data_IF_484046478804
#
_entry.id   IF_484046478804
#
_cell.length_a   1.000
_cell.length_b   1.000
_cell.length_c   1.000
_cell.angle_alpha   90.00
_cell.angle_beta   90.00
_cell.angle_gamma   90.00
#
_symmetry.space_group_name_H-M   'P 1'
#
loop_
_entity.id
_entity.type
_entity.pdbx_description
1 polymer ?
#
# COMPACT_ATOMS: atom_id res chain seq x y z
N UNK A 1 25.48 38.00 -17.37
CA UNK A 1 25.47 36.83 -16.25
C UNK A 1 24.18 36.15 -16.52
N UNK A 2 24.03 35.25 -17.23
CA UNK A 2 23.32 34.20 -17.84
C UNK A 2 23.74 32.71 -16.89
N UNK A 3 22.53 32.65 -16.08
CA UNK A 3 22.63 31.69 -14.86
C UNK A 3 22.97 30.02 -15.91
N UNK A 4 24.09 29.69 -15.73
CA UNK A 4 24.15 27.91 -16.15
C UNK A 4 23.57 26.97 -14.99
N UNK A 5 23.44 25.62 -15.31
CA UNK A 5 22.92 24.32 -14.89
C UNK A 5 21.45 23.57 -14.88
N UNK A 6 21.62 22.83 -15.42
CA UNK A 6 20.60 21.57 -14.66
C UNK A 6 20.05 20.79 -15.66
N UNK A 7 20.92 19.99 -16.55
CA UNK A 7 20.58 18.83 -17.38
C UNK A 7 20.66 17.74 -16.01
N UNK A 8 18.68 17.44 -15.03
CA UNK A 8 18.82 16.15 -14.68
C UNK A 8 18.75 15.00 -14.82
N UNK A 9 20.41 14.78 -15.19
CA UNK A 9 20.35 13.35 -15.96
C UNK A 9 20.40 12.09 -14.69
N UNK A 10 19.81 12.18 -13.88
CA UNK A 10 19.28 11.56 -12.68
C UNK A 10 18.27 10.60 -11.99
N UNK A 11 17.37 10.53 -12.71
CA UNK A 11 16.17 9.70 -12.81
C UNK A 11 16.35 8.09 -13.34
N UNK A 12 17.60 7.91 -14.01
CA UNK A 12 17.29 6.36 -14.26
C UNK A 12 17.63 5.41 -13.38
N UNK A 13 18.44 6.00 -12.19
CA UNK A 13 19.39 5.48 -11.19
C UNK A 13 18.15 4.61 -10.05
N UNK A 14 16.75 5.28 -9.66
CA UNK A 14 16.27 5.03 -8.44
C UNK A 14 15.04 4.08 -8.87
N UNK A 15 14.79 3.51 -10.11
CA UNK A 15 13.72 2.51 -9.95
C UNK A 15 14.01 1.29 -9.42
N UNK A 16 15.10 1.03 -9.45
CA UNK A 16 15.47 -0.37 -9.04
C UNK A 16 15.50 -0.78 -7.48
N UNK A 17 15.81 0.52 -6.98
CA UNK A 17 15.93 0.29 -5.12
C UNK A 17 14.52 0.41 -4.38
N UNK A 18 13.39 0.59 -5.37
CA UNK A 18 12.34 0.86 -4.66
C UNK A 18 11.08 -0.65 -4.75
N UNK A 19 12.06 -1.13 -4.90
CA UNK A 19 11.07 -2.94 -4.81
C UNK A 19 11.78 -3.96 -3.96
N UNK A 20 12.58 -3.59 -3.10
CA UNK A 20 13.67 -3.96 -2.13
C UNK A 20 12.51 -4.48 -1.01
N UNK A 21 12.05 -5.40 -0.65
CA UNK A 21 11.61 -5.49 0.82
C UNK A 21 12.58 -5.12 2.14
N UNK A 22 12.38 -4.74 3.41
CA UNK A 22 13.12 -5.06 4.36
C UNK A 22 12.72 -6.79 5.35
N UNK A 23 13.03 -7.54 4.17
CA UNK A 23 12.78 -8.28 5.10
C UNK A 23 13.46 -9.53 4.06
N UNK A 24 13.97 -10.62 5.01
CA UNK A 24 15.19 -11.20 4.42
C UNK A 24 14.44 -12.80 4.02
N UNK A 25 14.62 -13.90 3.07
CA UNK A 25 13.98 -14.93 2.86
C UNK A 25 14.57 -16.02 3.75
N UNK A 26 13.59 -16.89 4.69
CA UNK A 26 14.46 -17.63 5.46
C UNK A 26 14.91 -18.96 4.71
N UNK A 27 14.51 -19.11 3.70
CA UNK A 27 15.01 -20.37 3.19
C UNK A 27 16.69 -20.40 1.98
N UNK A 28 16.93 -18.66 1.46
CA UNK A 28 17.82 -18.93 0.79
C UNK A 28 18.94 -17.68 1.32
N UNK A 29 17.86 -17.24 2.71
CA UNK A 29 18.85 -15.74 2.65
C UNK A 29 19.49 -14.66 2.21
N UNK A 30 19.01 -14.26 1.66
CA UNK A 30 18.54 -13.06 0.72
C UNK A 30 17.73 -12.20 1.02
N UNK A 31 18.19 -11.10 0.91
CA UNK A 31 16.99 -9.55 -0.16
C UNK A 31 15.93 -10.19 -0.68
N UNK A 32 14.67 -10.13 -0.53
CA UNK A 32 13.74 -10.03 -1.17
C UNK A 32 13.34 -8.91 -1.97
N UNK A 33 13.34 -9.22 -2.98
CA UNK A 33 13.12 -8.21 -4.12
C UNK A 33 11.77 -8.14 -4.76
N UNK A 34 10.81 -7.86 -5.16
CA UNK A 34 9.20 -7.58 -5.89
C UNK A 34 8.45 -7.37 -4.94
N UNK A 35 7.71 -9.13 -5.03
CA UNK A 35 6.99 -9.28 -4.03
C UNK A 35 7.40 -10.77 -2.89
N UNK A 36 7.26 -10.16 -1.61
CA UNK A 36 7.34 -10.70 -0.33
C UNK A 36 6.27 -11.94 -0.23
N UNK A 37 6.24 -12.70 0.05
CA UNK A 37 5.65 -13.89 0.25
C UNK A 37 5.38 -14.15 1.79
N UNK A 38 5.04 -13.78 3.04
CA UNK A 38 4.56 -14.22 4.26
C UNK A 38 3.87 -15.24 4.75
N UNK A 39 4.02 -15.98 5.55
CA UNK A 39 3.47 -17.28 5.80
C UNK A 39 2.13 -16.74 6.43
N UNK A 40 0.88 -16.76 6.66
CA UNK A 40 -0.26 -16.88 7.44
C UNK A 40 -0.26 -17.50 8.42
N UNK A 41 0.40 -18.95 9.13
CA UNK A 41 0.40 -19.33 9.60
C UNK A 41 1.35 -19.31 10.59
N UNK A 42 2.85 -19.15 9.98
CA UNK A 42 4.36 -19.08 10.85
C UNK A 42 4.59 -17.39 11.70
N UNK A 43 4.89 -17.07 12.88
CA UNK A 43 5.18 -16.06 12.85
C UNK A 43 6.65 -15.97 12.15
N UNK A 44 6.67 -14.64 11.81
CA UNK A 44 7.97 -13.65 11.30
C UNK A 44 8.72 -15.14 9.62
N UNK A 45 8.02 -15.25 9.37
CA UNK A 45 8.35 -16.43 8.21
C UNK A 45 7.98 -15.95 6.73
N UNK A 46 9.12 -15.76 5.92
CA UNK A 46 9.19 -14.72 4.78
C UNK A 46 9.95 -15.47 3.56
N UNK A 47 8.97 -15.68 2.10
CA UNK A 47 9.84 -16.51 1.17
C UNK A 47 9.71 -15.13 0.18
N UNK A 48 10.96 -15.15 -0.81
CA UNK A 48 10.69 -14.77 -2.05
C UNK A 48 10.41 -15.34 -3.24
N UNK A 49 9.75 -15.07 -4.27
CA UNK A 49 9.18 -15.48 -5.44
C UNK A 49 10.08 -16.51 -5.88
N UNK A 50 11.23 -17.10 -5.51
CA UNK A 50 11.82 -18.36 -6.28
C UNK A 50 11.42 -19.95 -5.04
N UNK A 51 11.79 -18.83 -3.73
CA UNK A 51 11.86 -20.05 -2.45
C UNK A 51 9.68 -20.26 -2.44
N UNK A 52 9.32 -19.45 -2.59
CA UNK A 52 7.69 -19.98 -2.15
C UNK A 52 7.04 -21.34 -3.35
N UNK A 53 7.74 -20.99 -4.31
CA UNK A 53 7.65 -22.42 -5.90
C UNK A 53 7.95 -23.33 -4.77
N UNK A 54 8.37 -23.60 -4.08
CA UNK A 54 9.44 -25.03 -3.66
C UNK A 54 8.56 -24.70 -1.81
N UNK A 55 7.67 -23.80 -2.08
CA UNK A 55 7.12 -24.33 -0.18
C UNK A 55 6.52 -25.23 0.31
N UNK A 56 5.61 -25.75 -0.87
CA UNK A 56 5.10 -27.16 -0.13
C UNK A 56 6.13 -28.04 0.08
N UNK A 57 7.17 -28.33 0.00
CA UNK A 57 8.19 -29.51 0.41
C UNK A 57 9.01 -28.64 1.47
N UNK A 58 9.38 -27.05 1.64
CA UNK A 58 10.66 -26.53 2.46
C UNK A 58 9.86 -26.10 3.79
N UNK A 59 8.19 -25.84 3.72
CA UNK A 59 7.99 -25.42 4.64
C UNK A 59 6.03 -25.65 4.50
N UNK A 60 5.72 -27.18 4.21
CA UNK A 60 4.43 -27.64 4.75
C UNK A 60 3.34 -26.84 3.55
N UNK A 61 2.06 -27.34 3.99
CA UNK A 61 1.28 -26.78 3.16
C UNK A 61 0.60 -25.52 3.89
N UNK A 62 1.42 -24.33 4.27
CA UNK A 62 0.50 -23.21 4.77
C UNK A 62 0.36 -22.34 3.50
N UNK A 63 -0.31 -21.36 3.61
CA UNK A 63 -0.68 -20.54 3.09
C UNK A 63 0.31 -19.26 2.81
N UNK A 64 0.29 -18.53 2.06
CA UNK A 64 1.49 -17.36 1.97
C UNK A 64 0.22 -16.21 1.48
N UNK A 65 0.84 -14.93 2.54
CA UNK A 65 0.13 -14.00 1.53
C UNK A 65 1.53 -13.37 0.32
N UNK A 66 0.66 -12.61 -0.88
CA UNK A 66 1.73 -11.99 -1.62
C UNK A 66 1.41 -10.48 -1.06
N UNK A 67 2.43 -9.91 -0.73
CA UNK A 67 2.85 -8.35 -0.67
C UNK A 67 3.84 -7.83 -1.44
N UNK A 68 2.98 -7.30 -2.65
CA UNK A 68 3.61 -6.40 -3.19
C UNK A 68 4.48 -4.76 -2.87
N UNK A 69 5.29 -4.51 -2.90
CA UNK A 69 5.75 -2.95 -2.59
C UNK A 69 4.59 -2.34 -2.85
N UNK A 70 4.86 -1.67 -2.40
CA UNK A 70 3.53 -0.10 -3.08
C UNK A 70 4.63 0.47 -3.74
N UNK A 71 4.24 0.60 -5.26
CA UNK A 71 4.19 1.08 -5.99
C UNK A 71 3.55 2.45 -5.44
N UNK A 72 4.67 3.36 -5.19
CA UNK A 72 4.02 4.85 -4.88
C UNK A 72 2.63 4.89 -5.54
N UNK A 73 1.44 4.90 -5.02
CA UNK A 73 0.44 5.22 -5.87
C UNK A 73 0.48 6.09 -5.94
N UNK A 74 0.32 7.13 -7.21
CA UNK A 74 0.33 8.57 -7.35
C UNK A 74 -0.75 9.12 -6.83
N UNK A 75 -0.37 9.90 -6.04
CA UNK A 75 -1.29 10.69 -4.90
C UNK A 75 -2.48 10.99 -5.72
N UNK A 76 -3.60 10.23 -5.84
CA UNK A 76 -4.32 10.57 -6.18
C UNK A 76 -5.94 10.08 -5.73
N UNK A 77 -6.29 8.97 -4.68
CA UNK A 77 -6.90 9.15 -3.92
C UNK A 77 -7.03 10.05 -2.91
N UNK A 78 -7.77 11.09 -3.09
CA UNK A 78 -8.60 11.92 -2.28
C UNK A 78 -9.90 11.28 -1.43
N UNK A 79 -9.59 11.45 -0.23
CA UNK A 79 -10.92 10.68 0.37
C UNK A 79 -11.64 11.75 1.23
N UNK A 80 -12.67 13.27 0.27
CA UNK A 80 -13.01 14.05 0.57
C UNK A 80 -14.41 13.92 0.60
N UNK A 81 -14.69 13.02 1.11
CA UNK A 81 -16.33 12.41 1.19
C UNK A 81 -16.83 13.43 2.10
N UNK A 82 -17.18 14.51 1.96
CA UNK A 82 -17.57 15.70 2.66
C UNK A 82 -18.99 16.15 2.06
N UNK A 83 -18.76 16.07 0.83
CA UNK A 83 -19.97 17.25 -0.20
C UNK A 83 -21.28 15.76 -0.31
N UNK A 84 -22.23 15.76 1.41
CA UNK A 84 -23.70 15.15 0.83
C UNK A 84 -24.25 15.45 2.05
N UNK A 85 -24.96 16.88 2.04
CA UNK A 85 -25.65 17.36 3.25
C UNK A 85 -27.11 18.30 2.14
N UNK A 86 -27.51 18.07 1.69
CA UNK A 86 -28.72 18.17 1.15
C UNK A 86 -29.87 18.76 2.01
N UNK A 87 -29.55 20.02 2.62
CA UNK A 87 -31.17 20.12 3.44
C UNK A 87 -32.34 20.45 2.85
N UNK A 88 -32.87 19.56 2.23
CA UNK A 88 -34.52 19.73 2.20
C UNK A 88 -35.37 20.52 3.40
N UNK A 89 -35.05 21.67 3.26
CA UNK A 89 -36.12 22.56 4.56
C UNK A 89 -37.87 21.37 4.06
N UNK A 90 -38.39 20.89 4.70
CA UNK A 90 -39.97 21.01 4.59
C UNK A 90 -40.49 21.73 5.81
N UNK A 91 -41.27 22.13 5.02
CA UNK A 91 -42.75 23.56 5.33
C UNK A 91 -43.47 22.68 6.27
N UNK A 92 -43.14 22.88 7.57
CA UNK A 92 -44.28 22.24 8.84
C UNK A 92 -44.84 23.41 9.37
N UNK A 93 -45.95 24.02 9.10
CA UNK A 93 -46.89 24.83 9.54
C UNK A 93 -47.89 23.64 10.28
N UNK A 94 -47.31 23.71 11.65
CA UNK A 94 -47.99 23.27 12.45
C UNK A 94 -47.87 23.53 13.91
N UNK A 95 -48.68 24.24 14.62
CA UNK A 95 -49.17 24.21 15.93
C UNK A 95 -47.98 24.32 17.50
N UNK A 96 -48.47 26.15 17.90
CA UNK A 96 -49.25 26.58 18.67
C UNK A 96 -48.18 26.57 19.87
N UNK A 97 -48.52 28.16 20.56
CA UNK A 97 -48.64 28.35 22.20
C UNK A 97 -47.28 28.02 23.27
N UNK A 98 -47.00 28.47 23.47
CA UNK A 98 -46.66 28.87 24.83
C UNK A 98 -46.48 30.39 25.02
N UNK A 99 -47.16 30.50 26.33
CA UNK A 99 -47.43 31.82 27.07
C UNK A 99 -46.11 31.77 28.13
N UNK A 100 -45.49 32.85 28.37
CA UNK A 100 -45.38 34.30 29.67
C UNK A 100 -44.61 35.17 29.03
#
# INVERSE_FOLDING_TARGET
MTGNRGMWVLDILTLDHDLRHDAICDNCGLDIYGTRFKCLVCSDFDYCSKCVLRAELTHGSHDFQSIEHPRVASSGDRPDRWASGFGHSVNDNSQRTRSM
#
